data_IF_811080946674
#
_entry.id   IF_811080946674
#
_cell.length_a   1.000
_cell.length_b   1.000
_cell.length_c   1.000
_cell.angle_alpha   90.00
_cell.angle_beta   90.00
_cell.angle_gamma   90.00
#
_symmetry.space_group_name_H-M   'P 1'
#
loop_
_entity.id
_entity.type
_entity.pdbx_description
1 polymer ?
#
# COMPACT_ATOMS: atom_id res chain seq x y z
N UNK A 1 28.04 23.44 -20.48
CA UNK A 1 26.54 24.13 -20.58
C UNK A 1 25.49 23.08 -20.95
N UNK A 2 24.73 23.07 -19.84
CA UNK A 2 24.03 23.45 -18.88
C UNK A 2 23.53 22.52 -17.65
N UNK A 3 23.93 22.27 -16.29
CA UNK A 3 23.98 21.49 -15.51
C UNK A 3 23.57 22.34 -14.32
N UNK A 4 23.26 23.09 -13.88
CA UNK A 4 22.79 23.86 -12.86
C UNK A 4 21.65 24.33 -12.37
N UNK A 5 20.40 24.13 -13.48
CA UNK A 5 19.15 24.46 -13.31
C UNK A 5 18.44 23.25 -12.33
N UNK A 6 18.75 21.89 -13.00
CA UNK A 6 18.33 20.91 -12.32
C UNK A 6 18.54 20.84 -10.83
N UNK A 7 19.37 21.17 -10.63
CA UNK A 7 20.19 21.18 -8.72
C UNK A 7 19.14 22.16 -8.10
N UNK A 8 18.98 23.28 -8.34
CA UNK A 8 18.14 24.19 -7.99
C UNK A 8 16.62 23.41 -7.86
N UNK A 9 16.54 23.34 -8.72
CA UNK A 9 15.13 23.11 -8.96
C UNK A 9 14.65 21.38 -7.84
N UNK A 10 15.83 20.56 -7.67
CA UNK A 10 15.76 19.50 -6.93
C UNK A 10 15.92 20.19 -5.08
N UNK A 11 16.38 21.41 -5.07
CA UNK A 11 16.62 22.18 -3.62
C UNK A 11 15.04 22.41 -3.38
N UNK A 12 14.31 23.13 -4.45
CA UNK A 12 13.06 23.60 -4.20
C UNK A 12 11.87 22.58 -3.33
N UNK A 13 12.07 21.76 -3.93
CA UNK A 13 11.14 20.51 -3.89
C UNK A 13 11.28 20.30 -2.35
N UNK A 14 12.46 19.40 -2.21
CA UNK A 14 13.32 19.16 -0.72
C UNK A 14 12.76 20.21 0.10
N UNK A 15 13.50 21.37 0.19
CA UNK A 15 13.02 22.58 1.06
C UNK A 15 11.16 22.73 1.15
N UNK A 16 11.03 22.73 0.15
CA UNK A 16 9.13 22.73 0.65
C UNK A 16 8.97 21.53 1.71
N UNK A 17 9.59 19.99 0.86
CA UNK A 17 9.00 18.86 1.73
C UNK A 17 9.27 19.09 3.22
N UNK A 18 10.73 19.39 3.36
CA UNK A 18 11.44 19.64 5.02
C UNK A 18 10.46 20.64 5.65
N UNK A 19 10.11 21.97 5.25
CA UNK A 19 8.78 22.88 5.83
C UNK A 19 7.78 22.43 6.03
N UNK A 20 7.35 21.54 5.09
CA UNK A 20 6.08 20.86 5.69
C UNK A 20 6.23 19.49 6.46
N UNK A 21 7.71 19.25 7.07
CA UNK A 21 7.44 18.19 7.85
C UNK A 21 7.61 16.35 6.97
N UNK A 22 7.20 16.93 5.89
CA UNK A 22 7.68 15.71 4.76
C UNK A 22 8.68 14.89 4.70
N UNK A 23 9.21 13.59 4.83
CA UNK A 23 10.20 12.87 4.69
C UNK A 23 10.74 12.77 3.33
N UNK A 24 10.25 13.52 2.38
CA UNK A 24 10.63 12.98 1.06
C UNK A 24 10.01 13.78 0.09
N UNK A 25 10.75 14.47 -0.87
CA UNK A 25 10.22 15.57 -2.23
C UNK A 25 9.05 14.91 -2.71
N UNK A 26 9.09 13.55 -2.68
CA UNK A 26 7.80 12.61 -3.45
C UNK A 26 6.63 12.83 -3.07
N UNK A 27 6.63 13.29 -1.39
CA UNK A 27 5.68 13.84 -1.14
C UNK A 27 4.56 15.22 -1.83
N UNK A 28 5.12 15.84 -2.37
CA UNK A 28 5.08 16.69 -3.34
C UNK A 28 4.24 16.40 -4.16
N UNK A 29 4.77 15.54 -5.10
CA UNK A 29 4.34 15.15 -6.16
C UNK A 29 2.75 14.30 -5.71
N UNK A 30 2.49 13.75 -4.68
CA UNK A 30 1.18 13.24 -4.59
C UNK A 30 0.49 13.90 -3.84
N UNK A 31 0.62 14.89 -3.45
CA UNK A 31 -0.24 16.07 -3.01
C UNK A 31 -0.70 16.99 -4.44
N UNK A 32 0.12 17.22 -5.19
CA UNK A 32 -0.35 17.65 -6.87
C UNK A 32 -1.02 16.58 -7.33
N UNK A 33 -0.96 15.86 -7.37
CA UNK A 33 -2.21 14.13 -8.06
C UNK A 33 -3.15 14.55 -7.50
N UNK A 34 -3.09 14.33 -5.92
CA UNK A 34 -4.05 14.52 -5.66
C UNK A 34 -5.06 15.69 -5.74
N UNK A 35 -4.33 16.57 -5.38
CA UNK A 35 -5.31 17.60 -5.76
C UNK A 35 -5.78 18.34 -7.08
N UNK A 36 -5.51 17.45 -7.96
CA UNK A 36 -5.96 16.95 -9.83
C UNK A 36 -7.04 16.32 -9.72
N UNK A 37 -6.81 14.95 -9.23
CA UNK A 37 -7.72 13.92 -9.41
C UNK A 37 -8.17 13.61 -7.62
N UNK A 38 -8.11 14.35 -6.92
CA UNK A 38 -9.23 14.06 -5.82
C UNK A 38 -9.69 12.56 -5.12
N UNK A 39 -8.23 11.64 -5.37
CA UNK A 39 -8.78 10.51 -4.91
C UNK A 39 -8.66 9.26 -3.83
N UNK A 40 -8.06 10.45 -3.09
CA UNK A 40 -6.97 9.94 -1.35
C UNK A 40 -8.48 10.34 -0.62
N UNK A 41 -9.18 11.83 -0.56
CA UNK A 41 -10.13 11.78 0.39
C UNK A 41 -11.29 10.46 0.60
N UNK A 42 -11.92 9.97 -0.90
CA UNK A 42 -12.90 9.22 -1.11
C UNK A 42 -12.57 7.94 -0.43
N UNK A 43 -10.53 7.30 0.01
CA UNK A 43 -10.46 6.31 0.21
C UNK A 43 -10.20 5.82 1.48
N UNK A 44 -10.87 4.84 1.73
CA UNK A 44 -10.93 4.25 2.98
C UNK A 44 -9.48 2.81 3.47
N UNK A 45 -9.43 2.78 2.57
CA UNK A 45 -7.87 2.10 2.14
C UNK A 45 -7.07 2.08 1.28
N UNK A 46 -5.95 2.23 1.05
CA UNK A 46 -4.22 2.91 0.77
C UNK A 46 -3.40 2.04 0.85
N UNK A 47 -2.75 1.22 -0.24
CA UNK A 47 -1.98 0.49 -0.08
C UNK A 47 -0.60 1.62 -1.07
N UNK A 48 0.64 1.82 -0.59
CA UNK A 48 1.99 2.04 -1.27
C UNK A 48 3.14 1.54 -1.30
N UNK A 49 3.51 0.65 -2.58
CA UNK A 49 4.22 -0.17 -2.81
C UNK A 49 5.57 1.04 -3.18
N UNK A 50 6.63 0.17 -2.44
CA UNK A 50 7.96 1.29 -2.26
C UNK A 50 8.08 2.57 -1.59
N UNK A 51 7.17 2.40 -0.47
CA UNK A 51 7.17 3.63 0.17
C UNK A 51 8.26 4.11 1.05
N UNK A 52 9.32 3.66 1.13
CA UNK A 52 10.37 4.11 1.98
C UNK A 52 11.05 5.65 0.78
N UNK A 53 11.07 6.64 2.16
CA UNK A 53 11.00 6.47 3.55
C UNK A 53 10.06 7.39 3.59
N UNK A 54 8.92 6.75 3.36
CA UNK A 54 7.55 7.39 3.70
C UNK A 54 6.80 8.21 3.77
N UNK A 55 7.38 9.31 2.50
CA UNK A 55 6.80 10.26 2.19
C UNK A 55 5.31 10.37 1.30
N UNK A 56 5.15 9.07 0.80
CA UNK A 56 3.51 8.57 0.17
C UNK A 56 2.87 8.61 1.37
N UNK A 57 3.05 7.83 2.52
CA UNK A 57 2.30 7.27 3.11
C UNK A 57 1.67 8.60 4.02
N UNK A 58 3.05 9.62 4.24
CA UNK A 58 2.35 10.55 4.97
C UNK A 58 1.17 11.37 4.65
N UNK A 59 1.41 11.37 2.85
CA UNK A 59 0.10 12.26 2.43
C UNK A 59 -1.43 11.55 2.59
N UNK A 60 -1.33 9.85 2.45
CA UNK A 60 -2.31 9.06 1.99
C UNK A 60 -2.54 9.21 3.57
N UNK A 61 -1.80 9.40 5.10
CA UNK A 61 -2.56 9.08 6.08
C UNK A 61 -3.41 10.59 6.76
N UNK A 62 -2.80 11.64 6.43
CA UNK A 62 -3.63 12.21 6.45
C UNK A 62 -4.37 13.26 5.10
N UNK A 63 -4.85 12.84 3.88
CA UNK A 63 -5.88 12.82 2.74
C UNK A 63 -6.65 11.69 2.89
N UNK A 64 -6.52 10.78 3.27
CA UNK A 64 -7.46 9.23 2.93
C UNK A 64 -8.59 9.64 4.22
N UNK A 65 -9.49 9.11 3.98
CA UNK A 65 -11.09 9.09 4.92
C UNK A 65 -10.59 8.82 6.38
N UNK A 66 -11.13 9.53 7.56
CA UNK A 66 -10.55 8.88 8.68
C UNK A 66 -10.81 7.89 9.08
N UNK A 67 -9.83 7.47 9.45
CA UNK A 67 -9.85 5.84 10.21
C UNK A 67 -9.47 4.69 8.71
N UNK A 68 -9.32 5.24 7.45
CA UNK A 68 -8.97 4.67 6.55
C UNK A 68 -7.17 3.44 6.87
N UNK A 69 -7.34 2.19 6.20
CA UNK A 69 -6.36 1.72 6.70
C UNK A 69 -5.04 2.29 5.39
N UNK A 70 -3.90 2.47 5.95
CA UNK A 70 -2.63 2.92 5.23
C UNK A 70 -1.85 1.72 5.35
N UNK A 71 -1.21 1.17 4.03
CA UNK A 71 -0.13 0.14 4.71
C UNK A 71 0.87 0.97 3.50
N UNK A 72 1.87 0.66 4.06
CA UNK A 72 3.30 0.91 3.38
C UNK A 72 4.04 -0.10 3.03
N UNK A 73 5.03 -0.70 2.24
CA UNK A 73 5.58 -1.68 2.18
C UNK A 73 6.73 -1.28 1.33
N UNK A 74 8.43 -1.81 1.43
CA UNK A 74 9.24 -1.57 1.27
C UNK A 74 10.55 -2.41 1.88
N UNK A 75 11.48 -2.59 1.16
CA UNK A 75 12.21 -3.86 1.15
C UNK A 75 13.67 -2.70 2.31
N UNK A 76 13.52 -1.48 1.94
CA UNK A 76 13.63 -0.98 3.21
C UNK A 76 13.25 -0.46 4.09
N UNK A 77 13.80 -0.22 6.02
CA UNK A 77 12.72 0.23 6.78
C UNK A 77 12.34 1.60 6.85
N UNK A 78 11.10 1.88 7.22
CA UNK A 78 10.45 2.76 6.93
C UNK A 78 10.45 3.13 8.26
N UNK A 79 10.46 4.10 8.97
CA UNK A 79 10.05 4.87 10.47
C UNK A 79 8.85 4.87 10.68
N UNK A 80 8.27 4.94 11.94
CA UNK A 80 6.65 4.47 11.95
C UNK A 80 6.00 6.06 11.62
N UNK A 81 4.99 5.93 10.98
CA UNK A 81 4.29 6.58 10.81
C UNK A 81 2.75 6.64 11.46
N UNK A 82 2.06 7.48 12.37
CA UNK A 82 1.14 7.64 12.98
C UNK A 82 -0.39 7.28 12.05
N UNK A 83 -0.84 6.29 12.28
CA UNK A 83 -2.35 5.97 11.33
C UNK A 83 -2.09 5.45 10.24
N UNK A 84 -0.18 4.88 10.25
CA UNK A 84 0.11 3.90 9.36
C UNK A 84 0.35 2.19 9.28
N UNK A 85 0.30 1.15 8.93
CA UNK A 85 1.01 -0.10 9.01
C UNK A 85 2.11 0.07 7.56
N UNK A 86 3.11 -0.50 8.14
CA UNK A 86 4.73 -0.42 7.94
C UNK A 86 5.07 -1.54 8.16
N UNK A 87 5.23 -2.15 6.61
CA UNK A 87 5.89 -3.49 6.36
C UNK A 87 7.16 -3.41 5.16
N UNK A 88 8.40 -3.96 6.36
CA UNK A 88 9.61 -4.38 5.66
C UNK A 88 9.65 -5.87 4.91
N UNK A 89 8.81 -5.94 3.26
CA UNK A 89 8.91 -6.71 2.55
C UNK A 89 9.35 -6.72 1.47
N UNK A 90 9.32 -7.65 0.34
CA UNK A 90 9.88 -8.06 -0.36
C UNK A 90 8.34 -8.20 -1.73
N UNK A 91 7.99 -6.83 -2.46
CA UNK A 91 6.14 -7.18 -3.11
C UNK A 91 7.19 -8.36 -4.29
N UNK A 92 8.54 -8.36 -4.62
CA UNK A 92 8.87 -9.85 -5.41
C UNK A 92 8.89 -10.98 -4.73
N UNK A 93 8.82 -11.34 -3.73
CA UNK A 93 8.20 -13.02 -3.10
C UNK A 93 7.09 -12.62 -2.32
N UNK A 94 6.24 -12.50 -3.66
CA UNK A 94 4.63 -12.65 -3.57
C UNK A 94 4.07 -13.17 -2.19
N UNK A 95 3.98 -14.31 -2.39
CA UNK A 95 3.40 -15.10 -1.45
C UNK A 95 3.31 -14.53 -0.37
N UNK A 96 4.69 -14.10 0.63
CA UNK A 96 5.37 -13.63 2.00
C UNK A 96 4.46 -12.82 2.23
N UNK A 97 4.85 -11.82 1.19
CA UNK A 97 4.38 -10.05 1.57
C UNK A 97 2.80 -9.76 1.41
N UNK A 98 1.88 -10.74 0.17
CA UNK A 98 0.82 -10.87 0.26
C UNK A 98 0.05 -11.53 1.37
N UNK A 99 0.38 -12.66 2.14
CA UNK A 99 0.31 -13.36 3.52
C UNK A 99 -0.04 -11.78 4.53
N UNK A 100 1.57 -11.06 4.82
CA UNK A 100 2.05 -9.95 5.54
C UNK A 100 0.35 -9.14 5.58
N UNK A 101 -0.05 -8.49 4.10
CA UNK A 101 -0.94 -7.78 3.70
C UNK A 101 -2.10 -7.98 3.94
N UNK A 102 -2.46 -9.37 3.74
CA UNK A 102 -3.99 -10.12 4.06
C UNK A 102 -4.18 -10.08 5.61
N UNK A 103 -3.21 -10.36 6.02
CA UNK A 103 -3.14 -10.55 7.77
C UNK A 103 -4.01 -9.13 8.12
N UNK A 104 -2.73 -8.15 7.60
CA UNK A 104 -3.95 -6.51 8.59
C UNK A 104 -4.82 -6.62 7.88
N UNK A 105 -5.32 -6.78 6.63
CA UNK A 105 -6.76 -6.21 5.96
C UNK A 105 -7.84 -6.82 6.69
N UNK A 106 -7.41 -8.18 6.67
CA UNK A 106 -8.23 -9.08 8.02
C UNK A 106 -8.56 -8.23 9.16
N UNK A 107 -7.25 -7.85 9.89
CA UNK A 107 -7.78 -7.30 11.47
C UNK A 107 -8.26 -6.28 11.02
N UNK A 108 -8.89 -5.76 10.14
CA UNK A 108 -9.10 -4.23 10.40
C UNK A 108 -10.78 -4.24 9.62
N UNK A 109 -11.33 -5.88 9.02
CA UNK A 109 -12.41 -5.85 8.22
C UNK A 109 -12.34 -5.15 7.01
N UNK A 110 -11.23 -4.81 5.64
CA UNK A 110 -10.99 -4.29 4.87
C UNK A 110 -10.62 -5.96 4.02
N UNK A 111 -11.55 -5.67 2.79
CA UNK A 111 -11.26 -6.99 1.83
C UNK A 111 -10.87 -6.44 0.22
N UNK A 112 -10.59 -4.97 0.24
CA UNK A 112 -9.62 -4.89 -0.90
C UNK A 112 -8.88 -3.35 -0.64
N UNK A 113 -7.97 -2.69 -1.10
CA UNK A 113 -7.59 -1.54 -1.56
C UNK A 113 -8.39 -0.57 -2.44
N UNK A 114 -8.87 0.94 -1.95
CA UNK A 114 -9.24 1.65 -2.73
C UNK A 114 -8.69 2.11 -4.03
N UNK A 115 -7.15 2.23 -3.40
CA UNK A 115 -6.17 2.86 -3.74
C UNK A 115 -4.91 2.33 -3.57
N UNK A 116 -3.86 2.24 -5.03
CA UNK A 116 -3.08 1.17 -4.91
C UNK A 116 -1.66 2.56 -5.36
N UNK A 117 -0.77 2.94 -4.80
CA UNK A 117 0.49 3.60 -5.14
C UNK A 117 1.43 2.97 -4.95
N UNK A 118 2.23 3.81 -6.14
CA UNK A 118 3.70 3.01 -6.94
C UNK A 118 4.53 4.44 -7.53
N UNK A 119 5.58 4.70 -6.56
CA UNK A 119 6.52 5.26 -6.89
C UNK A 119 8.08 5.15 -7.15
N UNK A 120 7.91 3.49 -7.19
CA UNK A 120 9.20 2.85 -7.64
C UNK A 120 9.59 2.74 -8.95
N UNK A 121 11.16 3.56 -9.09
CA UNK A 121 12.06 3.81 -10.09
C UNK A 121 12.97 2.75 -10.69
N UNK A 122 12.61 1.76 -11.90
CA UNK A 122 13.02 0.81 -12.08
C UNK A 122 14.40 0.75 -12.54
N UNK A 123 15.20 2.01 -11.79
CA UNK A 123 16.59 2.43 -12.21
C UNK A 123 17.70 1.24 -11.80
N UNK A 124 16.93 0.04 -11.29
CA UNK A 124 18.10 -1.17 -11.28
C UNK A 124 17.71 -2.16 -12.44
N UNK A 125 18.75 -2.67 -13.01
CA UNK A 125 19.08 -3.32 -14.07
C UNK A 125 17.84 -4.65 -13.78
N UNK A 126 18.12 -5.43 -12.43
CA UNK A 126 17.12 -6.64 -12.12
C UNK A 126 16.08 -6.30 -11.89
N UNK A 127 15.21 -4.64 -11.95
CA UNK A 127 14.32 -3.83 -11.85
C UNK A 127 13.30 -4.42 -13.09
N UNK A 128 14.01 -5.04 -14.19
CA UNK A 128 12.94 -4.35 -15.18
C UNK A 128 11.49 -5.42 -15.20
N UNK A 129 11.81 -6.18 -14.26
CA UNK A 129 10.62 -6.98 -13.86
C UNK A 129 9.34 -6.54 -12.54
N UNK A 130 9.67 -5.34 -12.03
CA UNK A 130 8.89 -4.48 -11.30
C UNK A 130 7.70 -4.29 -11.46
N UNK A 131 7.23 -4.25 -12.95
CA UNK A 131 5.41 -4.16 -13.39
C UNK A 131 4.88 -5.36 -13.36
N UNK A 132 5.41 -6.69 -13.85
CA UNK A 132 4.95 -7.71 -14.07
C UNK A 132 4.59 -8.11 -12.14
N UNK A 133 5.80 -8.53 -11.57
CA UNK A 133 5.60 -8.01 -9.59
C UNK A 133 4.85 -7.63 -9.50
N UNK A 134 4.92 -6.62 -9.51
CA UNK A 134 3.46 -5.61 -9.13
C UNK A 134 1.82 -5.68 -9.18
N UNK A 135 1.67 -6.59 -10.38
CA UNK A 135 0.44 -6.68 -11.34
C UNK A 135 0.46 -8.43 -10.55
N UNK A 136 1.39 -9.27 -10.60
CA UNK A 136 1.13 -10.27 -9.64
C UNK A 136 0.71 -10.50 -8.65
N UNK A 137 1.62 -9.78 -7.75
CA UNK A 137 0.74 -8.85 -6.82
C UNK A 137 -0.51 -8.62 -5.99
N UNK A 138 -0.49 -7.75 -7.24
CA UNK A 138 -2.22 -7.48 -6.60
C UNK A 138 -2.87 -8.49 -7.48
N UNK A 139 -2.85 -9.15 -7.95
CA UNK A 139 -3.72 -10.04 -8.62
C UNK A 139 -4.20 -11.33 -7.58
N UNK A 140 -2.57 -11.77 -6.81
CA UNK A 140 -2.63 -12.32 -5.71
C UNK A 140 -3.22 -11.58 -4.54
N UNK A 141 -3.63 -10.71 -4.26
CA UNK A 141 -4.52 -9.66 -2.87
C UNK A 141 -5.92 -9.72 -3.72
N UNK A 142 -6.06 -9.66 -4.91
CA UNK A 142 -7.11 -10.03 -5.42
C UNK A 142 -7.64 -11.18 -5.76
N UNK A 143 -7.40 -12.08 -5.90
CA UNK A 143 -7.67 -13.77 -6.46
C UNK A 143 -8.20 -14.34 -5.17
N UNK A 144 -7.05 -14.47 -4.08
CA UNK A 144 -7.60 -15.11 -2.85
C UNK A 144 -8.19 -13.96 -1.87
N UNK A 145 -8.94 -12.73 -2.21
CA UNK A 145 -9.77 -12.32 -1.32
C UNK A 145 -11.29 -12.70 -2.35
N UNK A 146 -11.26 -13.29 -2.61
CA UNK A 146 -12.52 -13.53 -3.13
C UNK A 146 -13.68 -14.31 -1.93
N UNK A 147 -14.67 -13.70 -1.45
CA UNK A 147 -15.43 -14.33 -0.22
C UNK A 147 -15.17 -16.09 -0.19
N UNK A 148 -14.63 -16.35 1.20
CA UNK A 148 -14.74 -18.00 1.74
C UNK A 148 -16.10 -18.30 0.76
N UNK A 149 -15.61 -19.31 0.40
CA UNK A 149 -17.51 -20.08 -0.23
C UNK A 149 -18.37 -20.30 1.25
N UNK A 150 -19.54 -20.03 1.08
CA UNK A 150 -20.51 -20.31 1.74
C UNK A 150 -19.78 -21.46 2.97
N UNK A 151 -20.30 -21.24 4.10
CA UNK A 151 -19.76 -22.85 4.72
C UNK A 151 -20.58 -23.70 4.19
N UNK A 152 -20.90 -25.02 4.24
CA UNK A 152 -21.19 -25.78 3.64
C UNK A 152 -22.62 -25.98 4.95
N UNK A 153 -23.78 -26.05 4.59
CA UNK A 153 -24.61 -26.19 5.63
C UNK A 153 -24.62 -27.01 6.68
N UNK A 154 -24.64 -26.56 8.09
CA UNK A 154 -24.41 -27.62 9.38
C UNK A 154 -25.05 -28.72 8.71
N UNK A 155 -24.54 -29.93 8.58
CA UNK A 155 -25.68 -31.22 8.23
C UNK A 155 -26.21 -31.12 9.67
N UNK A 156 -27.24 -31.05 9.81
CA UNK A 156 -28.30 -31.64 10.87
C UNK A 156 -27.75 -32.84 11.60
N UNK A 157 -27.28 -32.98 12.35
CA UNK A 157 -27.22 -34.24 13.23
C UNK A 157 -28.12 -35.30 12.92
N UNK A 158 -28.09 -36.13 12.33
CA UNK A 158 -29.31 -37.23 11.76
C UNK A 158 -29.45 -37.37 13.34
N UNK A 159 -31.01 -37.78 13.53
CA UNK A 159 -31.37 -38.18 14.90
C UNK A 159 -30.55 -39.60 15.25
N UNK A 160 -30.11 -39.45 16.59
CA UNK A 160 -29.35 -40.45 16.78
C UNK A 160 -30.73 -41.42 17.22
N UNK A 161 -30.38 -42.63 16.19
CA UNK A 161 -31.43 -43.70 16.35
C UNK A 161 -31.36 -44.37 18.00
N UNK A 162 -31.74 -44.19 19.20
CA UNK A 162 -31.45 -45.14 20.27
C UNK A 162 -31.01 -46.19 19.93
N UNK A 163 -30.72 -46.94 20.92
CA UNK A 163 -30.46 -48.55 21.09
C UNK A 163 -31.62 -49.27 21.40
N UNK A 164 -31.81 -50.41 20.49
CA UNK A 164 -33.39 -51.24 20.65
C UNK A 164 -33.72 -51.69 21.99
#
# INVERSE_FOLDING_TARGET
>A
MSKATGKLWQDKFYRLAKERGYRSRAAIKLLQIDRRFSFLPAARAVLDLGAAPGGWVQVAVSSATAGALVVGVDLKPIWPIRGARLLREDIAATSKCSAAVRRLMKSKGVTAFDVVLHDGDGKNRKRRRDGAETRDFLLDLTLLSRPNPPLPPRRRAAPRRGPP
#
